data_IF_315956129391
#
_entry.id   IF_315956129391
#
_cell.length_a   1.000
_cell.length_b   1.000
_cell.length_c   1.000
_cell.angle_alpha   90.00
_cell.angle_beta   90.00
_cell.angle_gamma   90.00
#
_symmetry.space_group_name_H-M   'P 1'
#
loop_
_entity.id
_entity.type
_entity.pdbx_description
1 polymer ?
#
# COMPACT_ATOMS: atom_id res chain seq x y z
N UNK A 1 -5.07 30.71 6.38
CA UNK A 1 -6.70 30.09 6.28
C UNK A 1 -7.13 29.80 4.85
N UNK A 2 -6.69 28.81 4.73
CA UNK A 2 -6.96 28.28 3.34
C UNK A 2 -8.29 27.37 3.20
N UNK A 3 -9.51 27.91 3.46
CA UNK A 3 -10.77 27.34 3.41
C UNK A 3 -10.82 26.24 2.72
N UNK A 4 -10.97 25.00 2.77
CA UNK A 4 -11.13 23.80 2.72
C UNK A 4 -12.03 23.44 2.13
N UNK A 5 -11.76 23.22 0.96
CA UNK A 5 -12.82 23.37 -0.39
C UNK A 5 -13.18 22.15 -0.69
N UNK A 6 -14.37 21.43 -0.94
CA UNK A 6 -15.08 20.33 -0.81
C UNK A 6 -14.02 18.94 -1.50
N UNK A 7 -13.81 17.82 -0.45
CA UNK A 7 -12.93 17.08 -0.50
C UNK A 7 -12.11 17.27 0.46
N UNK A 8 -11.49 18.15 1.60
CA UNK A 8 -10.62 17.85 2.48
C UNK A 8 -11.10 17.22 3.60
N UNK A 9 -12.11 16.43 3.64
CA UNK A 9 -12.95 15.78 4.93
C UNK A 9 -13.58 14.61 4.10
N UNK A 10 -13.17 13.62 3.32
CA UNK A 10 -13.96 12.55 2.82
C UNK A 10 -13.66 11.56 3.56
N UNK A 11 -14.32 11.43 4.64
CA UNK A 11 -14.37 10.21 5.77
C UNK A 11 -13.71 8.56 5.34
N UNK A 12 -14.84 8.81 4.29
CA UNK A 12 -14.14 7.24 3.56
C UNK A 12 -12.92 7.19 3.34
N UNK A 13 -12.28 8.43 2.63
CA UNK A 13 -10.75 8.27 1.86
C UNK A 13 -9.87 8.32 2.92
N UNK A 14 -10.37 8.86 4.22
CA UNK A 14 -9.37 9.32 5.28
C UNK A 14 -9.26 7.46 5.65
N UNK A 15 -10.60 6.77 6.67
CA UNK A 15 -10.65 6.06 6.84
C UNK A 15 -9.92 4.82 6.07
N UNK A 16 -9.99 4.95 4.74
CA UNK A 16 -9.26 4.07 4.14
C UNK A 16 -7.98 4.01 3.90
N UNK A 17 -7.25 5.37 4.24
CA UNK A 17 -6.29 5.54 4.06
C UNK A 17 -5.66 5.02 5.39
N UNK A 18 -6.00 5.03 6.64
CA UNK A 18 -6.04 4.57 7.81
C UNK A 18 -5.99 3.09 7.89
N UNK A 19 -6.58 2.84 7.72
CA UNK A 19 -6.71 1.03 7.54
C UNK A 19 -6.09 0.85 6.56
N UNK A 20 -5.31 0.72 5.45
CA UNK A 20 -4.15 0.66 4.88
C UNK A 20 -2.47 0.54 5.37
N UNK A 21 -2.69 1.82 6.31
CA UNK A 21 -1.68 2.18 7.45
C UNK A 21 -1.25 1.18 8.38
N UNK A 22 -2.63 1.14 8.90
CA UNK A 22 -2.34 0.05 10.22
C UNK A 22 -2.63 -1.35 9.73
N UNK A 23 -3.09 -1.66 8.72
CA UNK A 23 -3.32 -3.05 7.91
C UNK A 23 -1.37 -3.47 7.64
N UNK A 24 -0.79 -2.55 6.94
CA UNK A 24 0.55 -2.73 6.59
C UNK A 24 1.38 -2.81 8.05
N UNK A 25 1.40 -1.70 8.96
CA UNK A 25 1.78 -2.05 10.45
C UNK A 25 1.92 -3.08 10.80
N UNK A 26 0.24 -3.82 11.27
CA UNK A 26 0.30 -5.26 11.64
C UNK A 26 0.89 -6.65 11.02
N UNK A 27 1.04 -6.12 9.65
CA UNK A 27 1.62 -7.23 9.16
C UNK A 27 2.76 -7.21 8.50
N UNK A 28 3.75 -6.18 8.74
CA UNK A 28 5.21 -5.96 9.15
C UNK A 28 5.77 -6.14 10.58
N UNK A 29 4.62 -5.80 12.01
CA UNK A 29 4.80 -6.43 13.20
C UNK A 29 5.01 -7.91 13.25
N UNK A 30 3.95 -8.58 12.27
CA UNK A 30 4.01 -9.88 12.10
C UNK A 30 5.42 -10.72 11.67
N UNK A 31 6.09 -9.97 10.56
CA UNK A 31 7.07 -10.36 10.27
C UNK A 31 8.27 -9.96 11.04
N UNK A 32 8.37 -8.91 11.78
CA UNK A 32 9.13 -8.36 12.66
C UNK A 32 9.50 -9.37 13.95
N UNK A 33 8.13 -10.20 14.34
CA UNK A 33 7.69 -10.81 15.88
C UNK A 33 7.93 -12.22 15.57
N UNK A 34 8.61 -12.67 13.81
CA UNK A 34 8.18 -14.23 13.87
C UNK A 34 10.09 -14.82 13.63
N UNK A 35 10.14 -15.78 14.06
CA UNK A 35 11.95 -16.41 14.48
C UNK A 35 12.11 -16.62 12.97
N UNK A 36 11.73 -16.04 11.73
CA UNK A 36 12.56 -15.89 10.44
C UNK A 36 13.13 -15.06 9.94
N UNK A 37 14.27 -15.11 9.25
CA UNK A 37 14.86 -14.27 8.54
C UNK A 37 13.94 -14.22 6.87
N UNK A 38 14.52 -12.82 6.84
CA UNK A 38 13.32 -12.16 5.36
C UNK A 38 14.99 -11.49 4.71
N UNK A 39 15.22 -11.97 3.32
CA UNK A 39 16.20 -10.66 2.87
C UNK A 39 15.24 -9.54 2.57
N UNK A 40 14.16 -9.71 2.10
CA UNK A 40 12.76 -9.17 1.16
C UNK A 40 11.57 -9.09 1.86
N UNK A 41 10.65 -7.97 1.58
CA UNK A 41 9.28 -8.34 1.55
C UNK A 41 8.80 -7.41 0.56
N UNK A 42 7.23 -8.08 0.14
CA UNK A 42 6.61 -7.81 -0.93
C UNK A 42 5.54 -7.37 -0.44
N UNK A 43 4.70 -6.31 -0.67
CA UNK A 43 3.43 -5.66 -0.19
C UNK A 43 2.45 -5.62 -1.20
N UNK A 44 1.34 -6.33 -1.52
CA UNK A 44 0.35 -6.17 -2.13
C UNK A 44 -0.97 -6.70 -2.04
N UNK A 45 -1.33 -6.01 -2.42
CA UNK A 45 -3.11 -5.65 -1.73
C UNK A 45 -4.00 -6.44 -2.04
N UNK A 46 -4.49 -6.73 -1.17
CA UNK A 46 -5.63 -8.61 -1.32
C UNK A 46 -6.34 -8.12 -2.73
N UNK A 47 -6.83 -6.70 -2.78
CA UNK A 47 -7.77 -6.80 -4.43
C UNK A 47 -6.72 -6.50 -5.92
N UNK A 48 -5.53 -6.45 -5.29
CA UNK A 48 -4.89 -5.95 -6.53
C UNK A 48 -4.49 -7.66 -7.47
N UNK A 49 -4.81 -8.20 -8.52
CA UNK A 49 -4.68 -9.16 -9.28
C UNK A 49 -3.53 -8.92 -10.40
N UNK A 50 -2.29 -9.57 -10.01
CA UNK A 50 -1.17 -9.20 -10.97
C UNK A 50 -1.54 -9.69 -12.68
N UNK A 51 -1.08 -9.08 -13.47
CA UNK A 51 -1.30 -9.48 -14.87
C UNK A 51 0.24 -9.80 -15.35
N UNK A 52 1.08 -9.79 -14.85
CA UNK A 52 2.47 -10.56 -14.80
C UNK A 52 3.15 -10.66 -13.66
N UNK A 53 4.24 -12.31 -13.71
CA UNK A 53 4.30 -12.56 -12.75
C UNK A 53 5.54 -11.47 -12.31
N UNK A 54 6.02 -11.67 -10.76
CA UNK A 54 6.22 -10.66 -10.05
C UNK A 54 8.03 -10.82 -10.28
N UNK A 55 9.12 -10.21 -10.66
CA UNK A 55 10.05 -10.86 -11.46
C UNK A 55 11.27 -10.55 -9.64
N UNK A 56 10.63 -11.52 -9.07
CA UNK A 56 11.39 -11.67 -7.99
C UNK A 56 13.39 -11.82 -7.93
N UNK A 57 13.82 -12.39 -8.44
CA UNK A 57 14.94 -12.23 -8.84
C UNK A 57 15.30 -10.91 -9.00
N UNK A 58 14.80 -9.46 -9.37
CA UNK A 58 15.91 -8.47 -9.43
C UNK A 58 15.66 -8.08 -7.80
N UNK A 59 14.86 -8.33 -7.15
CA UNK A 59 15.20 -8.43 -5.42
C UNK A 59 16.85 -8.36 -4.75
N UNK A 60 17.27 -9.49 -5.35
CA UNK A 60 18.82 -9.83 -5.39
C UNK A 60 19.26 -8.38 -5.38
N UNK A 61 19.20 -7.69 -6.87
CA UNK A 61 20.12 -6.81 -7.34
C UNK A 61 20.08 -5.63 -6.47
N UNK A 62 18.79 -5.44 -5.44
CA UNK A 62 18.72 -4.12 -4.47
C UNK A 62 19.77 -4.10 -3.69
N UNK A 63 19.86 -2.27 -3.66
CA UNK A 63 20.60 -2.12 -1.97
C UNK A 63 19.85 -1.69 -0.98
N UNK A 64 20.34 -1.79 0.25
CA UNK A 64 19.71 -1.24 1.10
C UNK A 64 19.16 0.04 0.91
N UNK A 65 17.47 0.36 1.05
CA UNK A 65 17.29 1.81 0.73
C UNK A 65 16.48 1.68 -0.22
N UNK A 66 16.53 0.94 -1.53
CA UNK A 66 15.62 0.35 -2.57
C UNK A 66 14.43 0.13 -2.30
N UNK A 67 12.81 0.54 -2.61
CA UNK A 67 11.97 0.29 -2.94
C UNK A 67 11.68 0.34 -4.26
N UNK A 68 10.98 -0.88 -4.81
CA UNK A 68 10.50 -0.64 -6.32
C UNK A 68 8.98 -0.79 -6.28
N UNK A 69 8.39 0.12 -6.99
CA UNK A 69 7.04 0.92 -6.82
C UNK A 69 6.18 0.43 -8.66
N UNK A 70 5.40 0.30 -8.66
CA UNK A 70 5.03 0.11 -10.03
C UNK A 70 4.62 1.22 -10.64
N UNK A 71 5.06 1.62 -12.03
CA UNK A 71 5.27 2.46 -13.05
C UNK A 71 3.54 2.91 -13.49
N UNK A 72 2.67 2.57 -13.21
CA UNK A 72 1.15 2.68 -13.25
C UNK A 72 0.42 3.34 -12.38
N UNK A 73 -0.88 3.94 -12.43
CA UNK A 73 -1.69 4.76 -11.71
C UNK A 73 -0.94 6.01 -11.22
N UNK A 74 -0.04 6.86 -11.31
CA UNK A 74 -0.31 7.82 -10.74
C UNK A 74 -0.14 9.03 -10.93
N UNK A 75 -1.64 9.08 -10.40
CA UNK A 75 -2.59 10.66 -10.51
C UNK A 75 -1.21 11.80 -9.68
N UNK A 76 -0.93 12.17 -8.26
CA UNK A 76 -0.33 13.32 -7.74
C UNK A 76 0.67 13.00 -6.80
N UNK A 77 0.67 10.76 -7.16
CA UNK A 77 2.33 10.39 -6.32
C UNK A 77 2.44 9.06 -6.51
N UNK A 78 2.99 8.65 -5.75
CA UNK A 78 3.32 7.29 -5.55
C UNK A 78 1.84 6.06 -5.43
N UNK A 79 1.78 5.16 -6.59
CA UNK A 79 1.05 3.98 -5.83
C UNK A 79 1.36 3.02 -4.89
N UNK A 80 0.32 2.89 -3.60
CA UNK A 80 0.89 2.31 -2.84
C UNK A 80 -0.33 0.30 -2.30
N UNK A 81 -0.37 0.04 -3.51
CA UNK A 81 -0.71 -0.82 -3.73
C UNK A 81 -0.45 -2.03 -4.00
N UNK A 82 1.31 -1.61 -4.67
CA UNK A 82 2.41 -2.68 -4.45
C UNK A 82 3.53 -2.04 -3.83
N UNK A 83 4.42 -2.80 -3.39
CA UNK A 83 5.84 -2.12 -3.04
C UNK A 83 6.70 -3.21 -3.15
N UNK A 84 7.95 -3.67 -3.36
CA UNK A 84 8.65 -4.43 -2.60
C UNK A 84 9.78 -3.68 -2.68
N UNK A 85 11.14 -4.68 -1.50
CA UNK A 85 12.42 -4.26 -1.63
C UNK A 85 13.30 -4.85 -0.08
N UNK A 86 14.21 -4.56 -0.28
CA UNK A 86 14.93 -5.20 0.99
C UNK A 86 14.22 -5.32 1.97
N UNK A 87 14.46 -6.24 3.00
CA UNK A 87 14.23 -6.05 4.41
C UNK A 87 14.08 -4.67 5.09
N UNK A 88 15.18 -4.31 5.41
CA UNK A 88 15.10 -2.81 6.01
C UNK A 88 14.70 -1.68 5.62
N UNK A 89 14.49 -1.40 3.92
CA UNK A 89 13.66 -0.82 3.45
C UNK A 89 12.11 -0.91 3.64
N UNK A 90 11.60 -2.06 3.74
CA UNK A 90 10.43 -2.51 3.40
C UNK A 90 9.43 -2.58 4.96
N UNK A 91 10.80 -2.42 5.89
CA UNK A 91 9.94 -2.49 7.71
C UNK A 91 10.00 -0.41 7.82
N UNK A 92 10.42 0.49 7.29
CA UNK A 92 10.16 1.40 7.21
C UNK A 92 9.34 1.86 6.29
N UNK A 93 8.98 1.35 5.30
CA UNK A 93 7.62 1.57 4.36
C UNK A 93 6.59 1.03 5.11
N UNK A 94 6.66 0.09 5.87
CA UNK A 94 5.56 -0.76 6.83
C UNK A 94 5.29 -0.11 7.66
N UNK A 95 6.11 0.42 8.48
CA UNK A 95 5.75 1.21 9.72
C UNK A 95 5.33 2.54 9.80
N UNK A 96 5.24 3.00 8.66
CA UNK A 96 5.11 4.38 8.24
C UNK A 96 4.06 5.40 8.95
N UNK A 97 2.82 4.95 8.83
CA UNK A 97 1.84 5.19 9.95
C UNK A 97 2.69 5.82 11.38
N UNK A 98 3.23 5.47 11.87
CA UNK A 98 3.96 6.18 13.06
C UNK A 98 4.11 7.34 12.67
N UNK A 99 4.84 8.20 11.26
CA UNK A 99 4.84 9.78 11.08
C UNK A 99 3.74 10.07 10.81
N UNK A 100 2.68 9.48 10.57
CA UNK A 100 1.25 10.34 9.68
C UNK A 100 0.72 11.16 10.79
N UNK A 101 0.93 11.61 11.90
CA UNK A 101 0.46 12.44 13.06
C UNK A 101 1.65 13.89 13.05
N UNK A 102 2.94 13.74 13.03
CA UNK A 102 3.98 14.48 12.78
C UNK A 102 4.00 15.32 10.99
N UNK A 103 3.34 14.55 10.00
CA UNK A 103 3.21 14.74 8.81
C UNK A 103 1.68 15.98 8.70
N UNK A 104 0.81 15.19 9.57
CA UNK A 104 -0.37 15.99 9.31
C UNK A 104 -0.42 17.65 9.93
N UNK A 105 0.78 17.75 11.05
CA UNK A 105 0.83 18.60 12.08
C UNK A 105 1.78 19.95 10.75
N UNK A 106 2.40 19.15 10.19
CA UNK A 106 3.35 20.09 9.11
C UNK A 106 2.93 20.26 7.95
N UNK A 107 2.07 19.81 7.68
CA UNK A 107 1.30 19.63 5.83
C UNK A 107 0.05 19.68 5.85
N UNK A 108 -0.72 20.30 7.02
CA UNK A 108 -2.40 19.97 7.09
C UNK A 108 -3.15 18.69 6.71
N UNK A 109 -3.26 18.74 5.03
CA UNK A 109 -3.74 18.06 4.59
C UNK A 109 -3.31 16.37 4.64
N UNK A 110 -4.03 15.28 4.77
CA UNK A 110 -3.70 14.39 4.70
C UNK A 110 -4.27 13.77 3.04
N UNK A 111 -2.83 13.56 2.41
CA UNK A 111 -2.96 12.91 0.71
C UNK A 111 -2.19 11.73 0.79
N UNK A 112 -3.04 10.23 0.61
CA UNK A 112 -2.19 9.53 0.70
C UNK A 112 -0.88 9.00 -0.52
N UNK A 113 -0.85 9.48 -1.46
CA UNK A 113 -0.08 9.63 -2.20
C UNK A 113 1.31 10.62 -2.24
N UNK A 114 0.85 11.80 -1.41
CA UNK A 114 1.94 12.79 -0.97
C UNK A 114 2.50 12.31 0.09
N UNK A 115 1.56 11.60 1.41
CA UNK A 115 2.57 11.23 2.25
C UNK A 115 3.33 10.24 2.18
N UNK A 116 3.15 9.45 1.43
CA UNK A 116 4.17 8.07 0.71
C UNK A 116 5.20 8.89 0.14
N UNK A 117 5.20 9.78 -0.87
CA UNK A 117 6.24 10.88 -1.05
C UNK A 117 7.23 10.96 0.07
N UNK A 118 6.18 12.17 0.36
CA UNK A 118 7.21 12.67 1.97
C UNK A 118 7.96 11.73 2.45
N UNK A 119 7.18 10.50 2.83
CA UNK A 119 7.51 9.64 3.76
C UNK A 119 9.18 9.15 3.16
N UNK A 120 9.13 8.33 2.19
CA UNK A 120 9.78 8.07 1.21
C UNK A 120 11.34 9.18 1.02
N UNK A 121 11.08 10.39 0.56
CA UNK A 121 11.96 11.53 0.94
C UNK A 121 12.51 11.74 1.98
N UNK A 122 11.50 11.40 2.87
CA UNK A 122 12.42 11.46 4.49
C UNK A 122 13.35 10.86 5.17
N UNK A 123 13.35 9.47 4.56
CA UNK A 123 13.94 8.77 4.81
C UNK A 123 14.59 7.97 4.03
N UNK A 124 15.11 8.71 3.38
CA UNK A 124 16.36 8.47 2.16
C UNK A 124 16.25 7.43 1.29
N UNK A 125 14.68 6.85 0.94
CA UNK A 125 14.86 5.58 0.36
C UNK A 125 14.85 5.96 -1.13
N UNK A 126 15.51 4.95 -1.65
CA UNK A 126 15.38 5.17 -3.17
C UNK A 126 14.25 4.08 -4.12
N UNK A 127 13.47 5.13 -4.70
CA UNK A 127 12.41 5.15 -5.48
C UNK A 127 12.74 4.33 -7.23
N UNK A 128 12.38 3.20 -7.13
CA UNK A 128 12.52 2.31 -8.60
C UNK A 128 10.97 2.22 -8.93
N UNK A 129 10.59 2.81 -9.99
CA UNK A 129 9.47 2.97 -11.23
C UNK A 129 9.70 1.80 -11.89
N UNK A 130 8.61 0.24 -11.65
CA UNK A 130 8.65 -0.33 -12.30
C UNK A 130 7.02 -0.76 -13.36
N UNK A 131 7.37 -0.75 -14.99
CA UNK A 131 6.20 -1.02 -15.62
C UNK A 131 5.96 -2.06 -16.34
N UNK A 132 6.84 -3.32 -15.78
CA UNK A 132 6.49 -4.76 -15.30
C UNK A 132 5.21 -5.04 -14.48
N UNK A 133 5.62 -4.33 -13.50
CA UNK A 133 4.97 -4.76 -12.35
C UNK A 133 3.18 -3.79 -12.79
N UNK A 134 2.28 -4.50 -12.77
CA UNK A 134 1.22 -4.13 -13.48
C UNK A 134 -0.10 -5.06 -12.46
N UNK A 135 -1.17 -4.45 -12.41
CA UNK A 135 -2.51 -5.39 -11.64
C UNK A 135 -3.72 -3.94 -12.44
N UNK A 136 -4.79 -5.49 -12.08
CA UNK A 136 -6.26 -5.42 -12.33
C UNK A 136 -6.53 -5.23 -10.69
N UNK A 137 -7.62 -4.24 -10.32
CA UNK A 137 -8.34 -4.08 -8.92
C UNK A 137 -9.51 -5.49 -9.56
N UNK A 138 -9.46 -6.28 -8.43
CA UNK A 138 -10.90 -7.27 -8.07
C UNK A 138 -12.08 -6.39 -7.32
N UNK A 139 -12.78 -6.18 -7.87
CA UNK A 139 -13.81 -5.47 -6.92
C UNK A 139 -15.28 -6.17 -7.19
N UNK A 140 -15.85 -6.57 -6.09
CA UNK A 140 -17.55 -7.01 -6.53
C UNK A 140 -17.99 -6.28 -7.32
N UNK A 141 -18.37 -6.75 -8.53
CA UNK A 141 -19.55 -6.34 -9.16
C UNK A 141 -21.19 -5.98 -7.92
N UNK A 142 -22.11 -5.59 -8.61
CA UNK A 142 -23.39 -5.33 -7.86
C UNK A 142 -23.68 -6.42 -7.99
N UNK A 143 -23.47 -7.52 -9.20
CA UNK A 143 -23.94 -8.85 -9.85
C UNK A 143 -23.20 -10.05 -8.84
N UNK A 144 -21.76 -10.25 -8.48
CA UNK A 144 -21.67 -10.62 -7.49
C UNK A 144 -22.36 -10.65 -6.34
N UNK A 145 -22.48 -9.76 -5.64
CA UNK A 145 -23.07 -9.66 -4.16
C UNK A 145 -24.55 -10.46 -4.21
N UNK A 146 -25.10 -10.85 -5.31
CA UNK A 146 -26.31 -11.30 -5.42
C UNK A 146 -26.36 -12.72 -5.58
N UNK A 147 -25.10 -13.42 -6.28
CA UNK A 147 -24.89 -14.49 -6.05
C UNK A 147 -24.55 -15.10 -4.75
N UNK A 148 -23.95 -14.43 -3.88
CA UNK A 148 -23.22 -15.09 -2.73
C UNK A 148 -24.83 -15.29 -1.60
N UNK A 149 -25.79 -14.04 -1.77
CA UNK A 149 -26.84 -14.56 -1.16
C UNK A 149 -27.92 -15.16 -1.50
N UNK A 150 -27.77 -16.16 -2.91
CA UNK A 150 -28.35 -17.37 -3.09
C UNK A 150 -27.72 -18.32 -2.92
N UNK A 151 -26.41 -18.73 -2.44
CA UNK A 151 -25.56 -19.73 -1.84
C UNK A 151 -26.34 -20.01 -0.75
N UNK A 152 -26.53 -18.98 0.22
CA UNK A 152 -26.58 -19.03 1.71
C UNK A 152 -27.75 -19.53 2.07
N UNK A 153 -28.87 -19.52 0.78
CA UNK A 153 -30.45 -19.75 1.11
C UNK A 153 -30.34 -21.44 0.51
N UNK A 154 -29.51 -22.09 0.02
CA UNK A 154 -29.55 -23.34 -0.44
C UNK A 154 -29.04 -24.98 -0.21
N UNK A 155 -28.29 -24.41 1.13
CA UNK A 155 -27.94 -25.94 1.98
C UNK A 155 -29.19 -26.29 3.08
N UNK A 156 -30.22 -26.54 3.12
CA UNK A 156 -30.88 -26.97 3.87
C UNK A 156 -31.97 -27.36 3.16
N UNK A 157 -31.92 -28.85 2.99
CA UNK A 157 -33.16 -29.51 1.99
C UNK A 157 -32.42 -30.96 1.90
#
# INVERSE_FOLDING_TARGET
DVKAKDGDWNKRLLLNHIYSLESLKRVTQMVLNSDRYYNAIIFVRPDAQLKKTVPVKRLRNLNAGDIVLPDEDHWMGLNDRFAMGPFSSMVLYGLRIKELQSYRAASGRIISERFLKFYLKKHKLNVILDGDITFSLLRPSKSDVKGAEKEKVGTGG
#
